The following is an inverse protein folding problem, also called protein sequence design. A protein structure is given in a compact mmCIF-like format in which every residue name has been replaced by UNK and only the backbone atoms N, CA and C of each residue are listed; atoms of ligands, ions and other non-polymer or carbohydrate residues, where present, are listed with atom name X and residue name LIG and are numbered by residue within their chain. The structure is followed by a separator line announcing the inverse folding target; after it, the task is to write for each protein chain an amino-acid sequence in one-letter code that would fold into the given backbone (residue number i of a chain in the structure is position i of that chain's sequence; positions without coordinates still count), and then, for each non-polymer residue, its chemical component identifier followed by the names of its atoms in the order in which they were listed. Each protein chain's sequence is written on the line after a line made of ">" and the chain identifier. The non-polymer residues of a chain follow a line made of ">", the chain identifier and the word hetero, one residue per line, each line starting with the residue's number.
data_IF_519127136302
#
_entry.id   IF_519127136302
#
_cell.length_a   1.000
_cell.length_b   1.000
_cell.length_c   1.000
_cell.angle_alpha   90.00
_cell.angle_beta   90.00
_cell.angle_gamma   90.00
#
_symmetry.space_group_name_H-M   'P 1'
#
loop_
_entity.id
_entity.type
_entity.pdbx_description
1 polymer ?
#
# COMPACT_ATOMS: atom_id res chain seq x y z
N UNK A 1 -26.97 3.22 -28.81
CA UNK A 1 -25.63 3.09 -28.79
C UNK A 1 -24.95 3.09 -27.29
N UNK A 2 -24.47 2.61 -26.67
CA UNK A 2 -23.85 2.82 -25.32
C UNK A 2 -22.65 4.00 -25.56
N UNK A 3 -22.44 4.38 -24.69
CA UNK A 3 -21.74 5.53 -24.58
C UNK A 3 -20.23 5.34 -24.11
N UNK A 4 -18.89 5.60 -24.46
CA UNK A 4 -17.86 5.64 -24.30
C UNK A 4 -17.27 5.67 -22.31
N UNK A 5 -17.42 4.42 -22.46
CA UNK A 5 -16.01 3.79 -20.72
C UNK A 5 -16.06 5.27 -20.25
N UNK A 6 -16.71 5.18 -19.02
CA UNK A 6 -16.55 5.98 -18.29
C UNK A 6 -15.02 5.90 -17.99
N UNK A 7 -13.94 6.63 -17.78
CA UNK A 7 -13.08 6.29 -17.33
C UNK A 7 -13.36 6.60 -15.86
N UNK A 8 -13.00 5.72 -15.01
CA UNK A 8 -13.24 5.60 -13.33
C UNK A 8 -12.79 7.07 -13.09
N UNK A 9 -13.44 8.25 -13.37
CA UNK A 9 -13.45 9.59 -13.01
C UNK A 9 -13.49 9.74 -11.30
N UNK A 10 -12.55 9.08 -10.59
CA UNK A 10 -13.21 9.11 -9.00
C UNK A 10 -12.04 10.69 -8.88
N UNK A 11 -13.00 11.64 -8.62
CA UNK A 11 -12.97 12.79 -7.53
C UNK A 11 -12.16 12.58 -6.80
N UNK A 12 -11.32 13.71 -6.34
CA UNK A 12 -10.01 13.70 -5.06
C UNK A 12 -10.85 13.17 -4.23
N UNK A 13 -11.72 13.41 -3.47
CA UNK A 13 -12.55 13.22 -2.17
C UNK A 13 -13.05 11.68 -1.94
N UNK A 14 -13.49 10.95 -3.27
CA UNK A 14 -13.68 9.26 -3.51
C UNK A 14 -12.38 8.92 -3.26
N UNK A 15 -11.59 9.03 -3.95
CA UNK A 15 -10.16 8.48 -4.49
C UNK A 15 -9.41 8.37 -2.75
N UNK A 16 -9.45 9.83 -1.72
CA UNK A 16 -9.16 9.88 -0.28
C UNK A 16 -10.24 8.95 0.36
N UNK A 17 -11.07 8.75 0.17
CA UNK A 17 -12.26 7.63 1.11
C UNK A 17 -11.88 6.61 0.94
N UNK A 18 -11.75 5.42 -0.51
CA UNK A 18 -10.72 4.20 -0.56
C UNK A 18 -9.84 4.52 0.14
N UNK A 19 -8.72 5.18 -0.02
CA UNK A 19 -7.34 5.11 0.60
C UNK A 19 -7.82 5.23 1.96
N UNK A 20 -8.30 6.08 2.66
CA UNK A 20 -9.03 5.84 4.05
C UNK A 20 -9.73 4.56 4.45
N UNK A 21 -10.47 3.65 3.49
CA UNK A 21 -10.68 2.56 3.91
C UNK A 21 -9.47 1.41 3.74
N UNK A 22 -8.48 1.79 2.91
CA UNK A 22 -7.56 0.55 2.93
C UNK A 22 -7.24 0.74 4.27
N UNK A 23 -6.78 2.08 4.74
CA UNK A 23 -6.06 2.02 5.89
C UNK A 23 -6.50 1.59 7.37
N UNK A 24 -8.09 1.46 7.07
CA UNK A 24 -8.75 1.16 8.11
C UNK A 24 -8.57 -0.49 8.68
N UNK A 25 -9.07 -1.03 6.94
CA UNK A 25 -9.03 -2.23 6.99
C UNK A 25 -7.31 -2.82 7.68
N UNK A 26 -6.18 -2.04 7.15
CA UNK A 26 -4.66 -2.39 7.50
C UNK A 26 -4.38 -2.30 8.88
N UNK A 27 -5.49 -1.74 9.41
CA UNK A 27 -5.51 -0.73 10.94
C UNK A 27 -5.52 -2.46 11.44
N UNK A 28 -6.62 -2.96 11.31
CA UNK A 28 -7.29 -4.61 11.52
C UNK A 28 -6.70 -5.60 11.30
N UNK A 29 -5.62 -5.54 10.56
CA UNK A 29 -4.77 -6.52 10.43
C UNK A 29 -5.41 -7.35 9.13
N UNK A 30 -6.42 -6.65 8.17
CA UNK A 30 -6.62 -7.38 6.78
C UNK A 30 -5.80 -6.73 5.64
N UNK A 31 -5.76 -7.85 5.04
CA UNK A 31 -4.48 -7.53 3.74
C UNK A 31 -5.75 -7.52 2.90
N UNK A 32 -6.13 -7.07 1.64
CA UNK A 32 -7.71 -7.49 0.54
C UNK A 32 -7.08 -8.43 -0.72
N UNK A 33 -5.84 -8.42 -1.44
CA UNK A 33 -5.06 -9.08 -1.88
C UNK A 33 -5.92 -8.44 -3.34
N UNK A 34 -6.93 -8.12 -3.48
CA UNK A 34 -7.81 -7.94 -5.10
C UNK A 34 -8.17 -6.42 -5.17
N UNK A 35 -7.06 -5.54 -5.17
CA UNK A 35 -7.23 -4.21 -5.27
C UNK A 35 -7.88 -3.53 -6.88
N UNK A 36 -9.06 -3.77 -6.75
CA UNK A 36 -9.47 -3.37 -8.54
C UNK A 36 -10.71 -2.54 -8.41
N UNK A 37 -10.77 -1.72 -9.59
CA UNK A 37 -11.89 -0.68 -9.47
C UNK A 37 -13.69 -1.93 -9.18
N UNK A 38 -13.57 -2.20 -9.84
CA UNK A 38 -14.84 -3.66 -9.49
C UNK A 38 -15.25 -3.53 -8.31
N UNK A 39 -14.12 -3.49 -7.34
CA UNK A 39 -14.16 -4.09 -5.81
C UNK A 39 -14.53 -2.90 -4.83
N UNK A 40 -15.04 -2.04 -5.75
CA UNK A 40 -15.58 -0.43 -5.03
C UNK A 40 -16.22 -0.02 -5.42
N UNK A 41 -17.33 0.01 -4.56
CA UNK A 41 -18.56 0.39 -4.93
C UNK A 41 -19.35 1.38 -4.67
N UNK A 42 -20.14 2.08 -4.82
CA UNK A 42 -20.90 3.38 -4.20
C UNK A 42 -21.84 3.17 -3.90
N UNK A 43 -21.93 3.70 -2.69
CA UNK A 43 -23.07 3.44 -1.31
C UNK A 43 -24.37 4.43 -1.96
N UNK A 44 -25.62 3.83 -1.98
CA UNK A 44 -26.34 3.90 -2.37
C UNK A 44 -26.96 5.66 -1.98
N UNK A 45 -26.65 5.55 -0.74
CA UNK A 45 -27.58 7.07 0.17
C UNK A 45 -26.71 8.27 0.43
N UNK A 46 -25.24 8.02 0.87
CA UNK A 46 -24.08 9.28 0.83
C UNK A 46 -23.35 8.93 -0.58
N UNK A 47 -23.66 8.25 -1.29
CA UNK A 47 -22.68 8.07 -2.73
C UNK A 47 -20.65 7.98 -2.00
N UNK A 48 -20.73 7.42 -1.03
CA UNK A 48 -19.17 7.32 -0.60
C UNK A 48 -18.88 5.83 -1.33
N UNK A 49 -17.90 6.01 -1.53
CA UNK A 49 -17.27 4.59 -2.25
C UNK A 49 -16.94 3.24 -0.94
N UNK A 50 -17.41 1.99 -1.17
CA UNK A 50 -17.16 1.29 -0.47
C UNK A 50 -16.09 -0.07 -1.03
N UNK A 51 -15.12 -0.76 -0.20
CA UNK A 51 -14.61 -2.06 -0.76
C UNK A 51 -16.18 -2.82 -0.04
N UNK A 52 -15.71 -4.18 -1.17
CA UNK A 52 -16.25 -5.06 -1.08
C UNK A 52 -15.10 -6.67 -1.51
N UNK A 53 -15.88 -7.29 -1.40
CA UNK A 53 -15.09 -9.02 -2.15
C UNK A 53 -14.24 -9.18 -1.50
N UNK A 54 -14.22 -9.37 -0.34
CA UNK A 54 -13.15 -10.50 0.76
C UNK A 54 -12.57 -11.66 0.56
N UNK A 55 -12.88 -12.16 -0.56
CA UNK A 55 -13.16 -13.79 -0.51
C UNK A 55 -11.56 -14.12 -0.57
N UNK A 56 -10.85 -13.42 -1.03
CA UNK A 56 -9.07 -13.81 -1.01
C UNK A 56 -8.02 -13.39 -0.25
N UNK A 57 -8.80 -11.97 0.74
CA UNK A 57 -8.52 -11.29 1.74
C UNK A 57 -7.76 -12.62 3.06
N UNK A 58 -6.58 -11.90 3.19
CA UNK A 58 -5.52 -12.61 4.29
C UNK A 58 -6.02 -11.51 5.40
N UNK A 59 -6.32 -12.40 6.78
CA UNK A 59 -6.28 -11.87 7.90
C UNK A 59 -4.73 -11.87 8.69
N UNK A 60 -3.90 -10.87 8.75
CA UNK A 60 -2.53 -11.06 9.57
C UNK A 60 -2.86 -10.26 11.14
N UNK A 61 -2.21 -11.62 12.37
CA UNK A 61 -2.03 -11.72 13.31
C UNK A 61 -1.12 -10.46 13.50
N UNK A 62 -1.50 -9.67 14.98
CA UNK A 62 -0.54 -8.58 14.85
C UNK A 62 0.98 -8.57 15.48
N UNK A 63 1.33 -9.97 16.00
CA UNK A 63 2.62 -10.20 16.23
C UNK A 63 2.96 -10.71 15.09
N UNK A 64 2.56 -11.26 13.84
CA UNK A 64 3.29 -11.58 12.57
C UNK A 64 3.37 -10.29 11.82
N UNK A 65 2.28 -9.46 11.93
CA UNK A 65 2.67 -8.14 11.31
C UNK A 65 3.63 -7.33 11.97
N UNK A 66 4.16 -7.19 13.09
CA UNK A 66 5.19 -7.21 13.69
C UNK A 66 6.95 -7.27 13.38
N UNK A 67 6.65 -8.52 13.14
CA UNK A 67 7.62 -9.20 12.45
C UNK A 67 7.66 -8.99 11.14
N UNK A 68 6.75 -9.24 10.03
CA UNK A 68 6.91 -8.17 9.04
C UNK A 68 7.39 -7.12 9.08
N UNK A 69 7.61 -6.00 9.88
CA UNK A 69 7.64 -5.09 9.90
C UNK A 69 9.53 -4.61 10.18
N UNK A 70 9.83 -5.42 11.21
CA UNK A 70 10.70 -5.46 11.87
C UNK A 70 11.27 -6.07 10.62
N UNK A 71 11.56 -6.88 10.12
CA UNK A 71 11.92 -7.51 8.77
C UNK A 71 12.47 -6.60 7.68
N UNK A 72 11.66 -5.78 7.26
CA UNK A 72 11.24 -4.72 6.06
C UNK A 72 12.14 -3.32 6.60
N UNK A 73 12.14 -3.41 8.06
CA UNK A 73 13.27 -2.04 8.24
C UNK A 73 14.66 -3.14 7.94
N UNK A 74 14.88 -3.76 8.57
CA UNK A 74 15.83 -4.42 8.49
C UNK A 74 16.87 -4.75 7.11
N UNK A 75 16.02 -4.72 6.32
CA UNK A 75 16.28 -5.04 4.76
C UNK A 75 16.65 -3.64 4.37
N UNK A 76 15.67 -2.58 4.59
CA UNK A 76 15.77 -1.00 4.16
C UNK A 76 17.10 -0.51 5.05
N UNK A 77 17.56 -1.09 6.16
CA UNK A 77 19.35 -0.57 7.00
C UNK A 77 19.92 -1.00 6.26
N UNK A 78 19.95 -2.26 5.74
CA UNK A 78 21.24 -2.87 4.27
C UNK A 78 21.15 -2.17 3.45
N UNK A 79 20.04 -1.91 2.58
CA UNK A 79 20.48 -1.31 1.67
C UNK A 79 21.35 0.17 1.84
N UNK A 80 20.91 1.09 3.07
CA UNK A 80 21.47 2.04 3.56
C UNK A 80 22.69 1.79 3.32
N UNK A 81 23.23 0.77 4.34
CA UNK A 81 24.82 0.92 4.55
C UNK A 81 25.57 -0.16 3.43
N UNK A 82 24.91 -0.64 2.12
CA UNK A 82 25.80 -1.13 1.41
C UNK A 82 25.61 0.41 0.08
N UNK A 83 24.87 1.37 0.27
CA UNK A 83 24.82 2.30 -0.40
C UNK A 83 25.91 3.55 -0.13
N UNK A 84 26.62 3.50 1.26
CA UNK A 84 27.02 4.06 1.49
C UNK A 84 28.59 3.83 2.04
N UNK A 85 28.74 2.60 1.28
CA UNK A 85 30.53 1.86 1.32
C UNK A 85 30.95 2.59 0.15
N UNK A 86 30.86 2.90 -0.66
CA UNK A 86 31.49 3.57 -1.77
C UNK A 86 32.04 5.07 -1.85
N UNK A 87 31.92 6.08 -0.56
CA UNK A 87 32.90 6.82 -0.92
C UNK A 87 33.83 7.04 0.04
N UNK A 88 34.96 5.95 0.55
CA UNK A 88 35.94 6.11 1.07
C UNK A 88 37.18 5.58 0.53
N UNK A 89 37.80 5.30 -0.50
CA UNK A 89 39.11 4.95 -1.33
C UNK A 89 39.44 6.50 -1.19
N UNK A 90 39.95 7.10 -0.85
CA UNK A 90 40.46 8.43 -0.78
C UNK A 90 42.09 8.02 -0.66
N UNK A 91 42.48 7.29 -1.57
CA UNK A 91 44.16 7.75 -2.35
C UNK A 91 45.03 8.33 -1.48
N UNK A 92 45.99 7.62 -0.55
CA UNK A 92 46.71 7.87 0.05
C UNK A 92 48.34 7.85 -0.61
N UNK A 93 47.87 8.85 -1.60
CA UNK A 93 49.52 9.39 -2.06
C UNK A 93 50.59 9.52 -1.33
N UNK A 94 51.93 8.30 -1.91
CA UNK A 94 52.91 8.26 -1.08
C UNK A 94 54.22 9.06 -2.09
N UNK A 95 54.21 10.08 -1.20
CA UNK A 95 55.53 10.60 -1.29
C UNK A 95 56.56 11.19 -0.55
#
# INVERSE_FOLDING_TARGET
>A
MPTPSSRFGLNFSSRLAIINAYIEIHEHGILHHDVWPRNVTKHSVDGAPRIIDFEVAEYVEQGERAARQAAFEKDMQAVWKTAGEDDDEGQKGTE
#
